data_IF_357987654300
#
_entry.id   IF_357987654300
#
_cell.length_a   1.000
_cell.length_b   1.000
_cell.length_c   1.000
_cell.angle_alpha   90.00
_cell.angle_beta   90.00
_cell.angle_gamma   90.00
#
_symmetry.space_group_name_H-M   'P 1'
#
loop_
_entity.id
_entity.type
_entity.pdbx_description
1 polymer ?
#
# COMPACT_ATOMS: atom_id res chain seq x y z
N UNK A 1 -5.49 27.89 4.45
CA UNK A 1 -6.42 27.51 5.57
C UNK A 1 -6.22 25.82 6.02
N UNK A 2 -6.64 26.20 7.61
CA UNK A 2 -6.44 25.06 8.58
C UNK A 2 -7.04 23.48 7.93
N UNK A 3 -6.73 22.90 7.33
CA UNK A 3 -7.65 21.47 7.61
C UNK A 3 -8.05 21.01 8.96
N UNK A 4 -9.26 20.59 8.96
CA UNK A 4 -9.30 20.17 10.22
C UNK A 4 -10.73 18.65 9.84
N UNK A 5 -10.18 17.59 10.95
CA UNK A 5 -11.53 16.67 10.68
C UNK A 5 -12.71 16.32 11.37
N UNK A 6 -13.42 15.98 11.23
CA UNK A 6 -14.86 16.66 11.95
C UNK A 6 -15.54 15.18 12.28
N UNK A 7 -15.76 14.03 13.45
CA UNK A 7 -16.57 13.09 13.74
C UNK A 7 -17.69 13.51 13.72
N UNK A 8 -18.81 13.17 12.75
CA UNK A 8 -20.02 13.21 12.86
C UNK A 8 -21.05 13.29 13.86
N UNK A 9 -20.40 12.60 15.02
CA UNK A 9 -21.39 12.01 15.76
C UNK A 9 -20.64 12.59 16.96
N UNK A 10 -19.00 12.74 17.50
CA UNK A 10 -18.81 13.74 18.81
C UNK A 10 -18.81 14.99 18.52
N UNK A 11 -19.26 15.46 17.20
CA UNK A 11 -19.58 17.23 17.14
C UNK A 11 -17.89 17.52 17.24
N UNK A 12 -16.91 17.62 17.29
CA UNK A 12 -15.69 17.99 17.46
C UNK A 12 -14.29 17.71 16.80
N UNK A 13 -13.89 18.69 16.31
CA UNK A 13 -12.70 19.30 15.04
C UNK A 13 -11.75 18.76 15.79
N UNK A 14 -11.06 17.32 15.23
CA UNK A 14 -9.60 16.87 15.24
C UNK A 14 -8.25 17.38 14.57
N UNK A 15 -7.63 17.74 14.81
CA UNK A 15 -6.43 18.30 13.76
C UNK A 15 -6.20 17.08 13.03
N UNK A 16 -5.39 17.42 11.96
CA UNK A 16 -4.75 16.42 10.91
C UNK A 16 -3.38 15.16 10.98
N UNK A 17 -3.33 15.85 12.75
CA UNK A 17 -1.96 14.50 13.62
C UNK A 17 -2.94 13.86 14.11
N UNK A 18 -4.89 13.82 14.42
CA UNK A 18 -5.16 13.11 15.39
C UNK A 18 -5.67 13.35 16.52
N UNK A 19 -5.25 14.58 16.98
CA UNK A 19 -5.32 15.26 18.29
C UNK A 19 -6.65 15.93 18.08
N UNK A 20 -7.73 15.62 19.92
CA UNK A 20 -8.79 16.08 19.54
C UNK A 20 -8.58 17.58 19.96
N UNK A 21 -9.24 18.31 19.38
CA UNK A 21 -8.77 20.05 19.39
C UNK A 21 -10.25 20.76 20.49
N UNK A 22 -11.64 19.85 20.38
CA UNK A 22 -12.45 20.43 21.39
C UNK A 22 -13.88 18.94 21.03
N UNK A 23 -14.58 18.90 21.53
CA UNK A 23 -15.50 17.96 22.46
C UNK A 23 -16.86 18.75 23.00
N UNK A 24 -18.03 19.10 22.70
CA UNK A 24 -19.19 19.53 22.88
C UNK A 24 -19.64 18.80 24.48
N UNK A 25 -20.52 19.24 25.07
CA UNK A 25 -20.97 18.75 26.80
C UNK A 25 -20.36 17.68 27.22
N UNK A 26 -18.81 17.34 27.17
CA UNK A 26 -18.23 16.59 28.20
C UNK A 26 -18.02 16.83 29.49
N UNK A 27 -18.31 17.78 29.95
CA UNK A 27 -17.88 18.38 31.49
C UNK A 27 -16.52 18.52 31.84
N UNK A 28 -16.55 19.53 32.93
CA UNK A 28 -15.27 20.05 33.41
C UNK A 28 -14.15 19.05 33.73
N UNK A 29 -14.63 17.54 33.83
CA UNK A 29 -13.19 16.88 34.32
C UNK A 29 -12.85 15.82 32.78
N UNK A 30 -13.28 16.81 31.78
CA UNK A 30 -13.06 15.31 30.23
C UNK A 30 -11.35 16.07 29.47
N UNK A 31 -10.64 15.60 29.74
CA UNK A 31 -9.20 15.90 28.96
C UNK A 31 -8.71 15.35 27.27
N UNK A 32 -9.17 16.56 26.71
CA UNK A 32 -9.25 16.38 25.40
C UNK A 32 -8.01 15.43 24.49
N UNK A 33 -6.54 15.74 25.01
CA UNK A 33 -5.72 15.03 25.44
C UNK A 33 -5.72 13.88 25.17
N UNK A 34 -6.29 12.80 26.19
CA UNK A 34 -6.52 11.48 25.99
C UNK A 34 -7.64 10.87 25.02
N UNK A 35 -8.68 11.58 24.40
CA UNK A 35 -8.85 11.23 23.22
C UNK A 35 -8.90 11.33 21.59
N UNK A 36 -7.92 11.56 21.68
CA UNK A 36 -7.38 11.52 20.02
C UNK A 36 -7.28 10.77 19.00
N UNK A 37 -7.62 10.31 17.47
CA UNK A 37 -7.59 9.51 16.69
C UNK A 37 -6.34 8.64 17.67
N UNK A 38 -6.95 7.22 17.29
CA UNK A 38 -5.95 5.74 17.87
C UNK A 38 -5.07 6.38 16.28
N UNK A 39 -3.22 5.99 16.41
CA UNK A 39 -2.48 6.28 15.37
C UNK A 39 -2.52 5.28 14.63
N UNK A 40 -1.87 4.88 13.27
CA UNK A 40 -1.84 3.88 12.72
C UNK A 40 0.02 3.63 12.26
N UNK A 41 0.49 2.86 12.29
CA UNK A 41 1.95 2.67 11.87
C UNK A 41 1.93 3.18 10.20
N UNK A 42 2.45 4.43 9.62
CA UNK A 42 2.59 4.12 7.86
C UNK A 42 4.20 4.64 7.67
N UNK A 43 4.45 3.83 6.89
CA UNK A 43 5.89 4.40 6.11
C UNK A 43 5.34 4.28 4.33
N UNK A 44 6.97 4.60 4.06
CA UNK A 44 6.34 5.09 2.51
C UNK A 44 6.89 4.63 2.20
N UNK A 45 7.48 3.88 0.59
CA UNK A 45 8.55 3.56 0.20
C UNK A 45 7.78 3.09 -1.49
N UNK A 46 8.55 3.37 -2.32
CA UNK A 46 8.60 4.28 -3.48
C UNK A 46 7.19 4.39 -4.44
N UNK A 47 6.99 5.71 -3.03
CA UNK A 47 5.81 6.40 -3.06
C UNK A 47 4.33 6.17 -3.00
N UNK A 48 4.46 4.99 -2.68
CA UNK A 48 3.21 4.03 -2.35
C UNK A 48 3.41 3.90 -0.41
N UNK A 49 2.10 4.44 0.00
CA UNK A 49 1.33 4.22 1.52
C UNK A 49 1.47 2.75 1.94
N UNK A 50 2.41 2.53 3.06
CA UNK A 50 1.79 1.11 3.61
C UNK A 50 1.92 1.43 4.90
N UNK A 51 0.85 0.69 5.84
CA UNK A 51 0.34 0.87 7.66
C UNK A 51 0.50 -0.90 7.76
N UNK A 52 0.74 -0.39 9.08
CA UNK A 52 0.81 -1.68 10.09
C UNK A 52 -0.10 -1.69 11.17
N UNK A 53 -1.02 -2.31 11.41
CA UNK A 53 -2.04 -2.45 12.85
C UNK A 53 -1.67 -2.73 14.16
N UNK A 54 -0.43 -3.30 13.75
CA UNK A 54 0.22 -4.25 14.78
C UNK A 54 0.38 -2.94 16.30
N UNK A 55 0.26 -3.06 17.37
CA UNK A 55 0.55 -2.49 18.33
C UNK A 55 2.12 -1.78 18.11
N UNK A 56 3.13 -2.86 18.01
CA UNK A 56 4.82 -3.25 18.06
C UNK A 56 4.77 -3.54 16.18
N UNK A 57 4.76 -2.31 15.90
CA UNK A 57 5.40 -2.74 14.34
C UNK A 57 6.59 -3.45 14.06
N UNK A 58 6.70 -4.53 13.43
CA UNK A 58 7.85 -5.14 12.27
C UNK A 58 8.62 -4.37 11.57
N UNK A 59 9.97 -4.27 11.40
CA UNK A 59 10.95 -3.63 11.16
C UNK A 59 10.30 -3.64 9.29
N UNK A 60 10.04 -2.23 8.93
CA UNK A 60 10.17 -2.36 7.65
C UNK A 60 11.13 -1.85 6.69
N UNK A 61 12.13 -1.91 7.16
CA UNK A 61 13.44 -1.24 6.46
C UNK A 61 14.01 -2.17 5.16
N UNK A 62 14.25 -3.60 4.74
CA UNK A 62 14.24 -4.23 3.90
C UNK A 62 13.17 -4.06 2.82
N UNK A 63 12.15 -3.77 3.31
CA UNK A 63 11.02 -4.28 1.84
C UNK A 63 10.72 -3.08 1.24
N UNK A 64 10.97 -1.57 2.46
CA UNK A 64 10.73 -0.26 1.63
C UNK A 64 12.75 -0.15 0.74
N UNK A 65 13.80 -0.91 1.18
CA UNK A 65 15.06 -0.78 0.69
C UNK A 65 14.79 -1.39 -0.58
N UNK A 66 14.41 -2.68 -0.77
CA UNK A 66 13.67 -3.01 -2.16
C UNK A 66 12.91 -2.51 -3.02
N UNK A 67 11.79 -1.87 -2.42
CA UNK A 67 10.76 -1.18 -2.87
C UNK A 67 11.39 0.02 -3.73
N UNK A 68 11.84 0.79 -3.19
CA UNK A 68 12.86 2.23 -3.30
C UNK A 68 13.88 1.82 -4.52
N UNK A 69 14.42 0.11 -4.58
CA UNK A 69 15.37 0.35 -5.53
C UNK A 69 14.46 -0.75 -6.87
N UNK A 70 13.70 -0.83 -6.73
CA UNK A 70 13.28 -2.02 -8.26
C UNK A 70 12.08 -0.66 -8.95
N UNK A 71 11.28 0.08 -8.06
CA UNK A 71 10.73 0.82 -8.53
C UNK A 71 11.08 2.54 -9.17
N UNK A 72 12.55 2.43 -8.43
CA UNK A 72 12.88 3.98 -9.03
C UNK A 72 12.93 3.85 -10.18
N UNK A 73 13.10 3.57 -11.24
CA UNK A 73 13.15 3.91 -12.73
C UNK A 73 11.45 4.48 -12.76
N UNK A 74 10.68 3.96 -12.34
CA UNK A 74 9.28 4.49 -12.55
C UNK A 74 8.70 5.34 -12.13
N UNK A 75 9.86 6.38 -10.85
CA UNK A 75 9.04 7.61 -10.10
C UNK A 75 7.33 7.55 -9.97
N UNK A 76 7.43 6.11 -8.99
CA UNK A 76 6.01 5.91 -8.71
C UNK A 76 5.32 7.75 -8.30
N UNK A 77 6.37 8.49 -7.10
CA UNK A 77 5.96 9.64 -6.14
C UNK A 77 5.55 10.65 -7.14
N UNK A 78 5.45 10.87 -8.82
CA UNK A 78 4.69 11.80 -9.71
C UNK A 78 3.86 11.21 -10.24
N UNK A 79 3.57 9.84 -10.20
CA UNK A 79 2.63 9.26 -10.87
C UNK A 79 0.98 10.25 -10.05
N UNK A 80 0.02 9.58 -11.03
CA UNK A 80 -1.19 9.99 -11.02
C UNK A 80 -2.42 8.47 -10.80
N UNK A 81 -3.59 8.36 -10.59
CA UNK A 81 -3.93 7.45 -10.40
C UNK A 81 -5.23 7.66 -12.15
N UNK A 82 -4.81 6.96 -12.99
CA UNK A 82 -5.38 7.26 -14.28
C UNK A 82 -6.83 6.53 -14.18
N UNK A 83 -6.79 5.22 -13.84
CA UNK A 83 -8.35 4.30 -13.41
C UNK A 83 -7.94 3.72 -12.78
N UNK A 84 -9.11 3.30 -11.76
CA UNK A 84 -9.46 1.86 -10.77
C UNK A 84 -10.49 1.24 -10.95
N UNK A 85 -10.43 -0.08 -10.57
CA UNK A 85 -11.23 -1.16 -10.87
C UNK A 85 -11.37 -1.69 -9.30
N UNK A 86 -12.74 -2.19 -9.11
CA UNK A 86 -12.65 -2.84 -7.96
C UNK A 86 -13.90 -3.85 -8.30
N UNK A 87 -13.23 -5.25 -7.99
CA UNK A 87 -13.91 -6.25 -8.14
C UNK A 87 -14.15 -7.33 -6.83
N UNK A 88 -15.55 -7.49 -6.90
CA UNK A 88 -15.63 -8.92 -5.71
C UNK A 88 -15.23 -10.50 -6.61
N UNK A 89 -14.37 -10.87 -5.53
CA UNK A 89 -14.04 -12.24 -5.97
C UNK A 89 -14.87 -12.80 -4.94
N UNK A 90 -15.63 -14.13 -5.37
CA UNK A 90 -16.54 -14.87 -4.42
C UNK A 90 -15.16 -15.84 -3.67
N UNK A 91 -14.05 -15.59 -3.68
CA UNK A 91 -12.86 -16.47 -2.99
C UNK A 91 -11.89 -16.41 -1.66
N UNK A 92 -11.42 -17.33 -1.22
CA UNK A 92 -10.12 -16.89 -0.06
C UNK A 92 -9.54 -16.01 -0.64
N UNK A 93 -8.74 -14.85 0.23
CA UNK A 93 -7.93 -14.17 -0.33
C UNK A 93 -6.88 -14.81 -0.97
N UNK A 94 -6.58 -15.91 -0.18
CA UNK A 94 -5.36 -16.66 -0.32
C UNK A 94 -5.25 -17.46 -1.47
N UNK A 95 -6.29 -17.72 -2.24
CA UNK A 95 -6.52 -18.73 -3.33
C UNK A 95 -6.29 -17.52 -4.74
N UNK A 96 -6.55 -16.03 -4.63
CA UNK A 96 -5.91 -15.05 -4.93
C UNK A 96 -4.29 -14.63 -5.27
N UNK A 97 -3.95 -14.81 -4.26
CA UNK A 97 -2.82 -15.02 -3.81
C UNK A 97 -2.02 -16.37 -4.45
N UNK A 98 -2.46 -17.21 -4.51
CA UNK A 98 -1.92 -18.48 -5.54
C UNK A 98 -1.96 -18.74 -6.83
N UNK A 99 -3.41 -17.67 -7.34
CA UNK A 99 -3.31 -18.09 -8.77
C UNK A 99 -2.15 -16.78 -9.22
N UNK A 100 -2.33 -15.33 -8.83
CA UNK A 100 -1.53 -14.71 -8.96
C UNK A 100 0.16 -14.93 -9.17
N UNK A 101 0.93 -15.74 -8.02
CA UNK A 101 1.89 -15.99 -8.30
C UNK A 101 2.16 -17.54 -8.94
N UNK A 102 1.84 -17.94 -10.24
CA UNK A 102 2.13 -19.28 -11.23
C UNK A 102 1.66 -18.52 -12.35
N UNK A 103 1.85 -19.11 -13.68
CA UNK A 103 0.92 -18.40 -14.70
C UNK A 103 0.75 -20.34 -16.02
N UNK A 104 0.88 -21.04 -14.94
CA UNK A 104 0.49 -22.19 -15.73
C UNK A 104 -1.13 -22.84 -15.81
N UNK A 105 -2.16 -21.67 -15.46
CA UNK A 105 -3.24 -21.34 -16.27
C UNK A 105 -3.08 -20.21 -17.39
N UNK A 106 -2.10 -19.73 -17.44
CA UNK A 106 -2.23 -18.44 -18.29
C UNK A 106 -2.72 -18.81 -19.75
N UNK A 107 -1.84 -20.17 -20.10
CA UNK A 107 -2.32 -20.32 -21.96
C UNK A 107 -3.75 -20.58 -21.96
N UNK A 108 -4.44 -21.39 -21.12
CA UNK A 108 -5.97 -21.88 -20.70
C UNK A 108 -6.94 -20.83 -20.97
N UNK A 109 -6.75 -19.30 -20.31
CA UNK A 109 -7.56 -18.85 -19.41
C UNK A 109 -7.36 -17.25 -19.99
N UNK A 110 -6.28 -16.36 -20.62
CA UNK A 110 -5.75 -15.14 -20.76
C UNK A 110 -5.12 -14.96 -22.46
N UNK A 111 -5.88 -15.12 -23.35
CA UNK A 111 -5.80 -15.18 -24.68
C UNK A 111 -5.56 -13.35 -24.95
N UNK A 112 -5.73 -12.96 -24.16
CA UNK A 112 -4.96 -11.09 -24.45
C UNK A 112 -3.90 -11.06 -23.33
N UNK A 113 -3.83 -11.62 -22.47
CA UNK A 113 -2.33 -11.05 -21.86
C UNK A 113 -1.41 -12.32 -22.68
N UNK A 114 -1.50 -13.56 -22.66
CA UNK A 114 -0.58 -14.20 -23.87
C UNK A 114 -0.11 -13.14 -24.58
N UNK A 115 -0.66 -12.00 -25.38
CA UNK A 115 0.50 -11.66 -26.63
C UNK A 115 1.38 -11.01 -26.08
N UNK A 116 1.62 -10.44 -25.12
CA UNK A 116 2.58 -9.47 -24.68
C UNK A 116 3.25 -9.74 -23.03
N UNK A 117 2.73 -10.46 -22.53
CA UNK A 117 3.13 -11.48 -21.13
C UNK A 117 4.18 -12.21 -21.43
N UNK A 118 5.44 -12.12 -20.65
CA UNK A 118 6.69 -13.27 -20.85
C UNK A 118 6.34 -13.76 -19.74
N UNK A 119 6.31 -15.23 -20.01
CA UNK A 119 6.11 -16.58 -18.54
C UNK A 119 7.71 -16.78 -18.66
N UNK A 120 8.73 -16.07 -18.71
CA UNK A 120 10.10 -16.88 -18.19
C UNK A 120 10.12 -16.58 -16.79
N UNK A 121 10.61 -17.77 -16.19
CA UNK A 121 9.96 -18.25 -14.69
C UNK A 121 11.66 -17.34 -14.18
N UNK A 122 13.05 -16.78 -14.72
CA UNK A 122 13.80 -16.07 -14.33
C UNK A 122 13.14 -14.62 -14.21
N UNK A 123 12.46 -13.87 -14.75
CA UNK A 123 11.63 -12.69 -14.88
C UNK A 123 9.94 -12.68 -13.91
N UNK A 124 9.69 -13.59 -14.24
CA UNK A 124 8.15 -13.37 -13.13
C UNK A 124 8.01 -14.89 -12.62
N UNK A 125 8.19 -14.34 -10.77
CA UNK A 125 7.97 -14.78 -9.98
C UNK A 125 8.89 -14.59 -8.80
N UNK A 126 10.14 -15.04 -9.20
CA UNK A 126 10.96 -15.63 -8.15
C UNK A 126 12.23 -14.24 -8.25
N UNK A 127 12.63 -13.49 -9.27
CA UNK A 127 13.90 -12.62 -9.18
C UNK A 127 13.52 -11.05 -8.75
N UNK A 128 14.48 -10.99 -7.86
CA UNK A 128 15.29 -9.81 -6.92
C UNK A 128 15.47 -9.06 -8.03
N UNK A 129 15.90 -9.36 -9.10
CA UNK A 129 16.73 -8.56 -10.75
C UNK A 129 17.98 -8.07 -10.19
N UNK A 130 18.37 -9.37 -9.65
CA UNK A 130 20.08 -9.52 -9.26
C UNK A 130 20.70 -10.44 -10.49
N UNK A 131 20.22 -11.30 -10.76
CA UNK A 131 20.16 -12.65 -11.69
C UNK A 131 20.18 -12.64 -12.96
N UNK A 132 18.71 -12.16 -13.10
CA UNK A 132 18.74 -11.79 -14.81
C UNK A 132 19.31 -10.33 -15.22
N UNK A 133 19.85 -10.89 -16.51
CA UNK A 133 20.37 -9.50 -17.10
C UNK A 133 19.32 -8.31 -17.42
N UNK A 134 18.01 -8.40 -17.59
CA UNK A 134 16.80 -7.42 -17.95
C UNK A 134 16.55 -7.29 -16.65
N UNK A 135 16.38 -7.56 -15.76
CA UNK A 135 15.90 -7.00 -14.26
C UNK A 135 17.24 -5.98 -13.51
N UNK A 136 18.29 -6.16 -14.02
CA UNK A 136 19.97 -5.78 -13.20
C UNK A 136 19.20 -4.40 -14.42
N UNK A 137 19.52 -4.35 -15.84
CA UNK A 137 19.29 -3.80 -16.57
C UNK A 137 18.44 -2.31 -16.18
N UNK A 138 16.75 -3.05 -15.92
CA UNK A 138 15.83 -2.43 -15.39
C UNK A 138 16.25 -1.16 -14.30
N UNK A 139 16.79 -1.79 -12.91
CA UNK A 139 17.55 -1.07 -11.85
C UNK A 139 17.96 0.29 -12.31
N UNK A 140 19.08 -0.39 -13.27
CA UNK A 140 20.01 0.50 -13.38
C UNK A 140 19.45 1.89 -13.84
N UNK A 141 18.75 2.07 -14.70
CA UNK A 141 17.76 3.20 -15.39
C UNK A 141 17.99 4.36 -14.48
#
# INVERSE_FOLDING_TARGET
>A
MRRSWSAPIINGPTETDGRLLWARDMGPEFEPARHGLKPVACEIAAGMVFLCLAADPTDFSEVKAAADRYAAPHRLDELKVAHRSSILEKANWKLVMENNRECYHCAGSHPALCRTFNDDPDLVGSDDSLYSPEGADHVAR
#
